data_IF_094244541565
#
_entry.id   IF_094244541565
#
_cell.length_a   1.000
_cell.length_b   1.000
_cell.length_c   1.000
_cell.angle_alpha   90.00
_cell.angle_beta   90.00
_cell.angle_gamma   90.00
#
_symmetry.space_group_name_H-M   'P 1'
#
loop_
_entity.id
_entity.type
_entity.pdbx_description
1 polymer ?
#
# COMPACT_ATOMS: atom_id res chain seq x y z
N UNK A 1 1.07 11.25 1.44
CA UNK A 1 0.97 10.33 0.26
C UNK A 1 0.17 9.34 1.06
N UNK A 2 -0.97 8.99 0.61
CA UNK A 2 -1.88 8.05 1.55
C UNK A 2 -2.84 7.47 0.53
N UNK A 3 -2.95 6.22 0.37
CA UNK A 3 -3.82 5.26 0.15
C UNK A 3 -4.86 4.97 1.16
N UNK A 4 -6.10 5.00 1.28
CA UNK A 4 -7.06 4.80 2.67
C UNK A 4 -7.26 3.59 2.61
N UNK A 5 -6.87 1.95 2.41
CA UNK A 5 -7.77 0.71 2.60
C UNK A 5 -8.00 0.20 3.72
N UNK A 6 -8.64 -0.79 4.13
CA UNK A 6 -9.11 -1.04 5.45
C UNK A 6 -8.04 -2.18 5.36
N UNK A 7 -7.72 -3.39 4.69
CA UNK A 7 -7.20 -4.40 4.89
C UNK A 7 -7.26 -5.34 3.36
N UNK A 8 -6.07 -5.51 3.35
CA UNK A 8 -6.25 -6.63 1.84
C UNK A 8 -6.07 -8.20 1.97
N UNK A 9 -6.10 -9.03 1.59
CA UNK A 9 -6.04 -10.15 2.29
C UNK A 9 -5.15 -11.09 1.24
N UNK A 10 -4.73 -11.32 2.16
CA UNK A 10 -3.23 -12.72 1.89
C UNK A 10 -3.47 -14.02 1.37
N UNK A 11 -2.77 -14.14 0.33
CA UNK A 11 -2.88 -15.51 0.34
C UNK A 11 -1.96 -16.88 1.58
N UNK A 12 -2.33 -17.70 2.46
CA UNK A 12 -1.64 -17.83 3.30
C UNK A 12 -0.28 -18.47 2.68
N UNK A 13 -0.80 -19.74 2.28
CA UNK A 13 0.48 -20.14 1.51
C UNK A 13 1.10 -19.39 0.74
N UNK A 14 1.28 -18.28 0.18
CA UNK A 14 2.68 -17.05 -0.38
C UNK A 14 3.53 -17.13 0.70
N UNK A 15 2.82 -17.21 2.07
CA UNK A 15 3.83 -16.92 3.13
C UNK A 15 4.77 -17.23 3.61
N UNK A 16 4.47 -18.90 2.97
CA UNK A 16 5.75 -19.94 3.61
C UNK A 16 5.03 -21.04 4.92
N UNK A 17 5.64 -21.94 4.96
CA UNK A 17 5.70 -23.34 6.14
C UNK A 17 5.20 -22.44 7.38
N UNK A 18 3.97 -22.32 8.32
CA UNK A 18 4.00 -21.76 9.47
C UNK A 18 4.74 -22.60 10.74
N UNK A 19 5.50 -22.68 11.40
CA UNK A 19 6.12 -23.64 12.55
C UNK A 19 5.55 -22.61 13.87
N UNK A 20 4.55 -23.66 14.22
CA UNK A 20 3.68 -22.92 15.87
C UNK A 20 4.95 -22.75 16.69
N UNK A 21 5.07 -21.51 17.48
CA UNK A 21 6.19 -21.60 18.22
C UNK A 21 5.33 -21.44 19.78
N UNK A 22 4.41 -20.47 19.64
CA UNK A 22 3.26 -20.50 20.81
C UNK A 22 2.50 -19.00 20.70
N UNK A 23 1.99 -18.94 22.10
CA UNK A 23 0.86 -17.40 22.29
C UNK A 23 1.93 -16.47 22.42
N UNK A 24 1.75 -15.19 22.12
CA UNK A 24 2.25 -13.82 22.07
C UNK A 24 1.26 -12.47 22.37
N UNK A 25 1.65 -11.69 22.85
CA UNK A 25 0.66 -10.72 22.90
C UNK A 25 1.04 -9.41 22.30
N UNK A 26 0.00 -8.71 21.67
CA UNK A 26 0.44 -7.21 21.25
C UNK A 26 -0.86 -6.31 21.38
N UNK A 27 -0.37 -4.97 20.52
CA UNK A 27 -0.99 -3.67 20.73
C UNK A 27 -0.50 -2.74 21.90
N UNK A 28 -1.34 -1.80 21.72
CA UNK A 28 -0.15 -0.63 23.00
C UNK A 28 -0.30 -0.95 24.33
N UNK A 29 -1.65 -1.82 24.54
CA UNK A 29 -2.27 -2.16 26.11
C UNK A 29 -1.70 -4.16 26.20
N UNK A 30 -0.99 -4.67 25.02
CA UNK A 30 -0.56 -5.99 25.28
C UNK A 30 -2.20 -6.92 25.36
N UNK A 31 -3.05 -6.25 24.83
CA UNK A 31 -4.74 -6.92 25.08
C UNK A 31 -4.55 -7.69 24.20
N UNK A 32 -4.06 -8.12 22.72
CA UNK A 32 -4.49 -8.75 21.81
C UNK A 32 -3.56 -9.90 22.07
N UNK A 33 -4.37 -11.18 22.17
CA UNK A 33 -3.89 -12.49 21.84
C UNK A 33 -3.92 -13.00 20.43
N UNK A 34 -2.68 -13.42 20.24
CA UNK A 34 -1.88 -13.80 18.77
C UNK A 34 -1.15 -14.72 18.85
N UNK A 35 -0.97 -15.89 17.71
CA UNK A 35 -0.38 -16.91 17.94
C UNK A 35 1.12 -16.63 17.18
N UNK A 36 2.07 -17.18 17.25
CA UNK A 36 3.30 -16.67 16.83
C UNK A 36 3.68 -18.10 16.03
N UNK A 37 4.99 -17.79 14.87
CA UNK A 37 5.26 -18.62 14.00
C UNK A 37 6.16 -17.99 13.35
N UNK A 38 7.25 -19.37 13.37
CA UNK A 38 8.54 -18.93 12.17
C UNK A 38 8.09 -19.72 10.81
N UNK A 39 8.91 -18.56 9.97
CA UNK A 39 8.38 -18.78 8.68
C UNK A 39 9.10 -19.29 8.13
N UNK A 40 9.10 -20.27 7.03
CA UNK A 40 9.70 -21.61 6.41
C UNK A 40 10.64 -21.98 7.17
N UNK A 41 11.98 -21.89 6.90
CA UNK A 41 13.41 -22.47 7.63
C UNK A 41 14.37 -21.10 8.23
N UNK A 42 13.64 -20.16 8.17
CA UNK A 42 14.27 -19.01 8.52
C UNK A 42 14.02 -18.52 9.97
N UNK A 43 14.79 -17.58 11.08
CA UNK A 43 14.15 -17.48 12.26
C UNK A 43 13.20 -16.29 12.14
N UNK A 44 12.70 -15.86 11.31
CA UNK A 44 12.17 -14.61 10.80
C UNK A 44 10.60 -15.13 11.46
N UNK A 45 9.97 -14.53 11.88
CA UNK A 45 8.62 -14.24 13.01
C UNK A 45 7.43 -13.54 12.33
N UNK A 46 6.04 -14.34 12.20
CA UNK A 46 5.09 -13.79 11.99
C UNK A 46 4.18 -13.88 13.40
N UNK A 47 3.42 -13.08 13.63
CA UNK A 47 2.38 -12.85 14.63
C UNK A 47 0.77 -12.79 14.26
N UNK A 48 0.09 -13.55 13.90
CA UNK A 48 -0.99 -13.62 13.64
C UNK A 48 -2.19 -13.80 14.97
N UNK A 49 -3.19 -12.77 14.58
CA UNK A 49 -5.14 -12.86 15.39
C UNK A 49 -5.62 -14.14 14.81
N UNK A 50 -5.51 -15.54 15.57
CA UNK A 50 -5.84 -16.31 14.63
C UNK A 50 -7.89 -15.87 15.01
N UNK A 51 -8.37 -16.96 14.25
CA UNK A 51 -9.80 -17.41 14.49
C UNK A 51 -10.31 -17.35 15.76
N UNK A 52 -11.49 -17.09 16.15
CA UNK A 52 -12.23 -17.28 17.23
C UNK A 52 -12.32 -18.91 17.60
N UNK A 53 -12.21 -19.20 19.10
CA UNK A 53 -11.88 -20.52 19.50
C UNK A 53 -10.40 -21.23 18.89
N UNK A 54 -9.66 -20.62 18.59
CA UNK A 54 -8.17 -21.36 18.50
C UNK A 54 -7.37 -21.62 19.47
N UNK A 55 -7.10 -22.65 19.73
CA UNK A 55 -6.19 -23.48 21.06
C UNK A 55 -4.83 -22.97 20.99
N UNK A 56 -4.59 -22.52 21.63
CA UNK A 56 -3.14 -22.07 22.02
C UNK A 56 -2.33 -22.85 22.74
N UNK A 57 -2.78 -23.79 22.79
CA UNK A 57 -2.03 -25.19 23.62
C UNK A 57 -1.49 -26.16 22.68
N UNK A 58 -1.51 -25.72 21.26
CA UNK A 58 -0.58 -26.30 20.44
C UNK A 58 0.79 -27.00 20.81
N UNK A 59 1.30 -27.96 19.92
CA UNK A 59 3.13 -27.76 20.39
C UNK A 59 3.62 -26.95 19.67
N UNK A 60 4.64 -26.87 20.74
CA UNK A 60 5.98 -26.17 20.00
C UNK A 60 6.09 -27.07 18.92
N UNK A 61 6.80 -25.73 17.69
CA UNK A 61 7.57 -26.90 16.34
C UNK A 61 5.88 -27.84 15.44
N UNK A 62 5.17 -27.81 15.55
CA UNK A 62 3.70 -28.19 15.26
C UNK A 62 3.93 -27.08 14.01
N UNK A 63 3.75 -27.86 12.49
CA UNK A 63 3.56 -27.28 11.26
C UNK A 63 1.81 -26.93 11.36
N UNK A 64 1.62 -25.58 10.88
CA UNK A 64 0.55 -25.00 10.45
C UNK A 64 0.22 -24.51 9.22
N UNK A 65 -0.85 -23.94 8.90
CA UNK A 65 -1.35 -23.36 7.76
C UNK A 65 -2.13 -22.10 7.74
N UNK A 66 -2.01 -20.94 7.18
CA UNK A 66 -2.99 -19.91 7.33
C UNK A 66 -3.79 -19.95 6.03
N UNK A 67 -4.88 -19.99 5.99
CA UNK A 67 -5.65 -19.56 5.30
C UNK A 67 -6.66 -18.24 5.55
N UNK A 68 -7.43 -17.68 4.93
CA UNK A 68 -8.44 -16.73 4.21
C UNK A 68 -7.73 -15.73 5.46
N UNK A 69 -6.15 -15.29 5.17
CA UNK A 69 -5.85 -14.31 5.92
C UNK A 69 -6.26 -12.93 4.96
N UNK A 70 -5.66 -12.05 6.51
CA UNK A 70 -5.89 -10.52 6.25
C UNK A 70 -4.43 -9.85 6.68
N UNK A 71 -4.08 -8.62 5.50
CA UNK A 71 -3.06 -7.85 6.50
C UNK A 71 -3.68 -6.74 6.68
N UNK A 72 -3.51 -5.95 7.91
CA UNK A 72 -3.96 -4.72 8.12
C UNK A 72 -2.40 -3.99 8.42
N UNK A 73 -2.69 -2.26 8.40
CA UNK A 73 -1.70 -1.58 9.42
C UNK A 73 -2.20 -1.73 10.98
N UNK A 74 -1.29 -2.16 11.63
CA UNK A 74 -1.41 -2.25 13.10
C UNK A 74 -0.27 -1.13 13.49
N UNK A 75 -0.21 -0.66 15.22
CA UNK A 75 0.38 -0.01 15.56
C UNK A 75 1.06 -0.73 16.36
N UNK A 76 2.69 -0.72 16.66
CA UNK A 76 3.07 -1.48 17.64
C UNK A 76 3.55 -0.78 18.52
N UNK A 77 3.68 -0.74 19.93
CA UNK A 77 4.20 -0.30 20.96
C UNK A 77 5.22 0.49 21.10
N UNK A 78 6.27 -0.25 20.15
CA UNK A 78 7.68 0.04 20.12
C UNK A 78 7.46 1.16 19.06
N UNK A 79 7.05 1.66 18.18
CA UNK A 79 6.94 2.28 17.42
C UNK A 79 5.95 3.48 17.48
N UNK A 80 4.78 3.65 18.56
CA UNK A 80 3.83 4.88 18.74
C UNK A 80 4.49 6.15 18.79
N UNK A 81 5.96 6.36 19.17
CA UNK A 81 6.17 7.65 18.64
C UNK A 81 6.91 8.45 17.73
N UNK A 82 7.18 7.31 16.91
CA UNK A 82 8.10 6.86 15.76
C UNK A 82 7.09 7.25 14.76
N UNK A 83 5.50 6.86 14.90
CA UNK A 83 4.76 6.92 14.01
C UNK A 83 4.58 5.57 12.56
N UNK A 84 5.67 5.11 12.93
CA UNK A 84 5.82 3.54 11.66
C UNK A 84 4.67 2.37 12.30
N UNK A 85 4.26 2.59 11.83
CA UNK A 85 3.61 1.21 10.92
C UNK A 85 3.68 -0.06 10.98
N UNK A 86 3.60 -1.18 11.57
CA UNK A 86 3.37 -2.72 11.15
C UNK A 86 2.40 -3.48 10.92
N UNK A 87 2.95 -4.44 9.83
CA UNK A 87 1.97 -5.85 9.19
C UNK A 87 1.59 -6.13 10.41
N UNK A 88 -0.13 -6.41 10.72
CA UNK A 88 -0.65 -7.10 11.44
C UNK A 88 -1.83 -8.06 10.38
N UNK A 89 -1.45 -9.45 10.93
CA UNK A 89 -1.88 -10.60 10.00
C UNK A 89 -3.16 -11.59 10.97
N UNK A 90 -4.25 -11.35 10.55
CA UNK A 90 -5.35 -12.24 10.71
C UNK A 90 -5.90 -13.62 10.06
N UNK A 91 -6.14 -14.29 10.37
CA UNK A 91 -6.65 -15.61 9.77
C UNK A 91 -7.09 -16.39 10.06
N UNK A 92 -6.99 -17.46 9.48
CA UNK A 92 -8.08 -18.82 9.81
C UNK A 92 -6.44 -20.51 10.17
N UNK A 93 -6.29 -20.43 10.95
CA UNK A 93 -4.94 -20.98 11.38
C UNK A 93 -4.91 -22.30 11.64
N UNK A 94 -5.46 -23.15 10.90
CA UNK A 94 -5.60 -24.58 10.54
C UNK A 94 -4.18 -26.01 10.60
N UNK A 95 -4.14 -27.25 11.64
CA UNK A 95 -3.34 -28.04 10.81
C UNK A 95 -2.59 -28.17 9.33
N UNK A 96 -1.22 -28.21 9.02
CA UNK A 96 -1.00 -28.75 7.74
C UNK A 96 -1.75 -29.39 6.79
N UNK A 97 -2.21 -30.45 7.88
CA UNK A 97 -2.70 -31.85 6.96
C UNK A 97 -4.16 -31.35 6.75
N UNK A 98 -4.62 -30.09 6.95
CA UNK A 98 -6.29 -29.77 6.26
C UNK A 98 -6.00 -29.32 5.14
N UNK A 99 -7.32 -30.10 4.26
CA UNK A 99 -7.87 -29.79 2.88
C UNK A 99 -8.52 -28.10 2.98
N UNK A 100 -8.64 -27.66 3.48
CA UNK A 100 -9.55 -26.63 3.50
C UNK A 100 -8.62 -25.41 2.54
N UNK A 101 -9.28 -24.36 2.09
CA UNK A 101 -8.53 -23.40 1.39
C UNK A 101 -8.50 -21.72 1.46
N UNK A 102 -8.11 -21.10 0.87
CA UNK A 102 -8.47 -19.81 0.81
C UNK A 102 -9.77 -19.49 0.40
N UNK A 103 -10.42 -18.32 0.64
CA UNK A 103 -11.50 -18.19 0.60
C UNK A 103 -11.93 -17.63 -1.22
N UNK A 104 -10.29 -17.35 -1.47
CA UNK A 104 -10.35 -16.71 -2.94
C UNK A 104 -9.39 -17.60 -3.60
N UNK A 105 -9.82 -17.38 -5.00
CA UNK A 105 -9.24 -18.60 -5.60
C UNK A 105 -7.35 -17.79 -6.35
N UNK A 106 -6.24 -18.65 -6.39
CA UNK A 106 -4.93 -18.20 -6.06
C UNK A 106 -4.90 -17.17 -7.10
N UNK A 107 -5.53 -17.30 -8.41
CA UNK A 107 -5.67 -15.93 -9.21
C UNK A 107 -5.69 -14.63 -9.13
N UNK A 108 -6.83 -14.90 -7.99
CA UNK A 108 -7.35 -13.85 -7.64
C UNK A 108 -6.12 -12.80 -6.94
N UNK A 109 -4.97 -13.18 -6.14
CA UNK A 109 -3.98 -12.69 -5.62
C UNK A 109 -2.72 -12.46 -6.38
N UNK A 110 -3.40 -10.86 -7.17
CA UNK A 110 -2.33 -10.88 -8.26
C UNK A 110 -1.67 -9.72 -7.96
N UNK A 111 -1.23 -9.42 -6.69
CA UNK A 111 -0.45 -8.12 -6.40
C UNK A 111 0.88 -8.74 -5.23
N UNK A 112 1.86 -8.02 -4.33
CA UNK A 112 2.63 -8.20 -3.69
C UNK A 112 2.35 -7.36 -2.39
N UNK A 113 2.92 -7.87 -0.89
CA UNK A 113 2.62 -7.04 -0.29
C UNK A 113 4.16 -7.30 0.47
N UNK A 114 4.81 -5.89 0.41
CA UNK A 114 6.34 -5.85 0.85
C UNK A 114 6.92 -4.82 1.89
N UNK A 115 7.77 -4.93 2.60
CA UNK A 115 8.01 -4.43 3.49
C UNK A 115 9.33 -4.02 3.60
N UNK A 116 10.11 -2.78 3.99
CA UNK A 116 11.39 -1.80 4.65
C UNK A 116 11.83 -1.54 3.14
N UNK A 117 12.93 -0.88 3.33
CA UNK A 117 13.29 -0.03 2.55
C UNK A 117 13.47 -0.58 1.22
N UNK A 118 14.24 -2.07 1.29
CA UNK A 118 14.59 -2.58 0.12
C UNK A 118 13.42 -3.78 -0.32
N UNK A 119 11.94 -3.35 -0.24
CA UNK A 119 10.36 -3.94 -0.45
C UNK A 119 10.56 -5.24 -0.63
N UNK A 120 11.05 -6.41 0.67
CA UNK A 120 11.44 -7.81 0.47
C UNK A 120 9.73 -8.23 0.99
N UNK A 121 9.48 -9.22 -0.35
CA UNK A 121 8.32 -9.52 -0.42
C UNK A 121 7.70 -10.32 0.79
N UNK A 122 6.55 -10.51 1.80
CA UNK A 122 6.34 -10.81 2.30
C UNK A 122 4.91 -12.07 2.15
N UNK A 123 4.23 -11.75 0.46
CA UNK A 123 3.58 -12.55 0.30
C UNK A 123 2.55 -11.91 -0.67
N UNK A 124 1.42 -12.58 -1.44
CA UNK A 124 0.44 -12.52 -2.47
C UNK A 124 -0.47 -11.71 -1.48
N UNK A 125 -1.50 -10.93 -2.03
CA UNK A 125 -2.49 -9.74 -2.30
C UNK A 125 -3.29 -9.69 -2.79
N UNK A 126 -4.73 -9.58 -2.75
CA UNK A 126 -5.58 -9.45 -3.67
C UNK A 126 -5.88 -7.60 -4.15
N UNK A 127 -5.59 -7.22 -5.22
CA UNK A 127 -5.07 -5.84 -5.24
C UNK A 127 -6.70 -5.74 -5.37
N UNK A 128 -8.07 -6.17 -5.02
CA UNK A 128 -9.36 -6.20 -5.97
C UNK A 128 -9.80 -5.88 -4.14
N UNK A 129 -8.81 -5.84 -3.40
CA UNK A 129 -9.92 -5.56 -2.20
C UNK A 129 -9.01 -4.00 -1.99
N UNK A 130 -8.38 -3.06 -2.51
CA UNK A 130 -7.98 -2.11 -2.72
C UNK A 130 -8.86 -1.36 -3.30
N UNK A 131 -8.79 -1.77 -5.06
CA UNK A 131 -9.25 -0.77 -5.75
C UNK A 131 -9.42 -1.72 -7.00
N UNK A 132 -10.54 -1.33 -7.73
CA UNK A 132 -10.56 -2.31 -9.17
C UNK A 132 -9.72 -1.53 -10.54
N UNK A 133 -8.90 -1.88 -10.59
CA UNK A 133 -7.19 -1.64 -11.84
C UNK A 133 -8.06 -2.01 -13.27
N UNK A 134 -9.06 -2.38 -13.34
CA UNK A 134 -10.10 -2.10 -14.51
C UNK A 134 -10.59 -1.15 -14.93
N UNK A 135 -11.13 -0.27 -13.78
CA UNK A 135 -12.32 1.03 -13.56
C UNK A 135 -10.85 2.37 -12.95
N UNK A 136 -9.72 2.25 -13.51
CA UNK A 136 -9.00 3.43 -13.29
C UNK A 136 -9.22 4.24 -14.56
N UNK A 137 -8.80 5.81 -14.36
CA UNK A 137 -8.36 7.07 -15.02
C UNK A 137 -7.65 7.63 -14.43
N UNK A 138 -6.33 7.94 -15.63
CA UNK A 138 -5.47 8.79 -15.05
C UNK A 138 -6.04 9.86 -15.25
N UNK A 139 -6.33 11.16 -13.84
CA UNK A 139 -6.62 12.58 -13.62
C UNK A 139 -5.02 13.05 -13.58
N UNK A 140 -3.49 13.02 -13.21
CA UNK A 140 -2.72 13.62 -12.65
C UNK A 140 -1.29 13.13 -12.57
N UNK A 141 -0.45 13.38 -12.94
CA UNK A 141 1.23 12.80 -12.64
C UNK A 141 2.21 13.62 -11.51
N UNK A 142 2.45 13.60 -10.53
CA UNK A 142 3.37 14.25 -9.67
C UNK A 142 4.95 13.93 -9.68
N UNK A 143 6.04 14.59 -9.83
CA UNK A 143 7.33 13.57 -8.99
C UNK A 143 7.36 13.80 -7.70
N UNK A 144 7.72 12.95 -7.02
CA UNK A 144 8.36 12.96 -6.07
C UNK A 144 9.15 13.00 -5.44
N UNK A 145 10.42 14.12 -4.97
CA UNK A 145 11.79 14.00 -4.92
C UNK A 145 12.51 13.35 -4.03
N UNK A 146 13.72 12.81 -4.06
CA UNK A 146 14.37 12.21 -2.86
C UNK A 146 14.54 13.38 -2.12
N UNK A 147 14.33 13.06 -0.74
CA UNK A 147 15.13 13.90 0.51
C UNK A 147 16.51 13.86 0.36
N UNK A 148 17.26 15.13 1.03
CA UNK A 148 18.43 14.66 1.68
C UNK A 148 18.64 15.38 2.93
N UNK A 149 19.86 14.57 3.48
CA UNK A 149 19.61 14.39 5.26
C UNK A 149 18.72 15.11 6.12
N UNK A 150 18.67 16.83 5.56
CA UNK A 150 18.44 17.55 6.10
C UNK A 150 16.65 18.01 5.56
N UNK A 151 15.74 16.54 5.28
CA UNK A 151 14.51 16.57 4.74
C UNK A 151 14.40 17.56 3.70
N UNK A 152 15.54 18.50 3.13
CA UNK A 152 14.91 19.16 1.43
C UNK A 152 15.37 18.65 0.59
N UNK A 153 15.38 18.57 -0.59
CA UNK A 153 15.39 18.09 -1.88
C UNK A 153 16.92 17.94 -2.71
N UNK A 154 17.20 16.47 -2.15
CA UNK A 154 18.42 16.12 -3.00
C UNK A 154 18.83 16.28 -4.76
N UNK A 155 19.72 17.05 -4.86
CA UNK A 155 20.22 17.57 -6.37
C UNK A 155 21.09 16.70 -6.77
N UNK A 156 21.49 16.58 -8.07
CA UNK A 156 22.67 15.56 -8.69
C UNK A 156 23.86 16.73 -8.50
N UNK A 157 24.78 16.41 -8.40
CA UNK A 157 26.15 17.07 -8.21
C UNK A 157 26.36 17.85 -9.08
N UNK A 158 25.88 17.07 -10.36
CA UNK A 158 27.11 17.52 -11.95
C UNK A 158 25.81 18.46 -12.20
N UNK A 159 24.44 18.39 -11.94
CA UNK A 159 23.31 19.29 -12.70
C UNK A 159 22.75 20.29 -11.92
N UNK A 160 23.19 20.05 -10.71
CA UNK A 160 22.33 20.76 -9.55
C UNK A 160 20.31 20.49 -9.48
N UNK A 161 20.41 19.66 -10.57
CA UNK A 161 18.56 19.25 -10.96
C UNK A 161 18.17 18.58 -9.87
N UNK A 162 17.15 18.65 -9.08
CA UNK A 162 16.17 17.56 -8.05
C UNK A 162 16.31 16.31 -8.76
N UNK A 163 16.51 15.47 -8.12
CA UNK A 163 16.45 13.89 -8.39
C UNK A 163 15.65 13.15 -8.03
N UNK A 164 14.45 13.40 -8.81
CA UNK A 164 13.19 12.23 -8.44
C UNK A 164 13.13 10.70 -8.23
N UNK A 165 12.79 10.50 -7.10
CA UNK A 165 12.92 9.05 -6.76
C UNK A 165 11.88 8.36 -7.23
N UNK A 166 10.86 8.73 -7.52
CA UNK A 166 9.44 8.25 -7.97
C UNK A 166 8.37 8.83 -8.69
N UNK A 167 7.74 8.93 -9.48
CA UNK A 167 6.18 9.43 -10.08
C UNK A 167 5.44 9.16 -9.44
N UNK A 168 4.13 9.91 -8.88
CA UNK A 168 2.94 9.47 -8.30
C UNK A 168 1.76 9.65 -9.66
N UNK A 169 1.40 9.07 -10.14
CA UNK A 169 0.20 8.48 -11.23
C UNK A 169 -1.39 8.76 -9.99
N UNK A 170 -1.54 9.32 -10.22
CA UNK A 170 -2.86 9.99 -9.38
C UNK A 170 -4.55 9.03 -10.30
N UNK A 171 -4.86 8.26 -10.07
CA UNK A 171 -6.04 7.95 -10.99
C UNK A 171 -7.28 7.95 -9.76
N UNK A 172 -8.54 8.13 -10.86
CA UNK A 172 -9.53 7.79 -10.06
C UNK A 172 -10.42 6.90 -10.88
N UNK A 173 -11.63 6.29 -10.05
CA UNK A 173 -12.65 5.81 -10.83
C UNK A 173 -13.17 5.84 -11.49
N UNK A 174 -13.56 5.34 -13.08
CA UNK A 174 -14.22 5.53 -14.24
C UNK A 174 -15.44 6.30 -13.75
N UNK A 175 -16.26 5.88 -12.92
CA UNK A 175 -17.58 5.96 -12.54
C UNK A 175 -17.71 6.88 -12.27
N UNK A 176 -16.20 7.93 -11.29
CA UNK A 176 -16.75 9.46 -10.83
C UNK A 176 -15.83 10.58 -11.59
N UNK A 177 -15.73 9.53 -12.94
CA UNK A 177 -15.14 10.46 -14.13
C UNK A 177 -15.63 12.15 -14.13
N UNK A 178 -16.95 12.47 -13.71
CA UNK A 178 -17.85 13.26 -14.36
C UNK A 178 -18.58 13.59 -13.12
N UNK A 179 -17.99 13.49 -11.92
CA UNK A 179 -18.79 13.79 -10.64
C UNK A 179 -17.65 14.19 -9.90
N UNK A 180 -18.11 14.57 -8.52
CA UNK A 180 -17.39 15.60 -7.97
C UNK A 180 -16.06 14.49 -7.22
N UNK A 181 -14.95 14.53 -6.99
CA UNK A 181 -14.02 13.82 -7.01
C UNK A 181 -13.53 14.50 -5.63
N UNK A 182 -12.99 13.53 -3.92
CA UNK A 182 -12.62 13.95 -3.36
C UNK A 182 -11.52 13.02 -2.81
N UNK A 183 -10.43 13.94 -2.05
CA UNK A 183 -9.05 13.12 -1.95
C UNK A 183 -8.73 11.92 -1.21
N UNK A 184 -9.91 10.91 -0.55
CA UNK A 184 -10.29 9.96 -0.34
C UNK A 184 -11.29 9.06 -1.87
N UNK A 185 -11.01 9.64 -2.98
CA UNK A 185 -11.21 9.05 -3.78
C UNK A 185 -10.22 8.58 -5.27
N UNK A 186 -8.89 9.69 -4.87
CA UNK A 186 -8.08 9.18 -5.51
C UNK A 186 -7.11 7.68 -5.26
N UNK A 187 -7.04 7.24 -6.24
CA UNK A 187 -5.90 6.25 -5.98
C UNK A 187 -4.03 6.29 -6.48
N UNK A 188 -3.66 6.26 -5.75
CA UNK A 188 -2.09 7.24 -5.88
C UNK A 188 -1.05 5.97 -6.13
N UNK A 189 -0.52 5.72 -7.00
CA UNK A 189 0.52 4.46 -7.66
C UNK A 189 2.04 5.13 -7.76
N UNK A 190 2.59 4.64 -7.32
CA UNK A 190 4.26 5.08 -7.46
C UNK A 190 4.64 4.45 -8.58
N UNK A 191 5.38 4.80 -9.79
CA UNK A 191 5.92 4.24 -10.31
C UNK A 191 7.69 5.30 -10.81
N UNK A 192 8.54 3.91 -11.36
CA UNK A 192 9.73 4.31 -11.12
C UNK A 192 10.20 5.32 -12.60
N UNK A 193 11.23 6.12 -12.22
CA UNK A 193 11.01 7.58 -13.45
C UNK A 193 11.20 6.80 -14.71
N UNK A 194 11.91 5.54 -15.13
CA UNK A 194 12.80 4.81 -16.27
C UNK A 194 11.39 4.60 -16.68
N UNK A 195 9.95 4.14 -15.85
CA UNK A 195 8.41 3.48 -16.40
C UNK A 195 7.95 4.51 -16.76
N UNK A 196 7.49 6.05 -16.10
CA UNK A 196 7.27 7.29 -16.67
C UNK A 196 8.02 7.90 -17.83
N UNK A 197 9.01 7.62 -17.88
CA UNK A 197 9.92 8.37 -19.55
C UNK A 197 9.11 6.99 -20.53
N UNK A 198 8.85 5.75 -20.57
CA UNK A 198 8.72 4.82 -21.03
C UNK A 198 7.28 5.29 -21.71
N UNK A 199 6.31 5.78 -20.87
CA UNK A 199 5.15 6.03 -21.01
C UNK A 199 4.39 6.91 -21.63
N UNK A 200 5.30 8.71 -21.10
CA UNK A 200 4.63 9.91 -21.09
C UNK A 200 4.30 10.41 -22.02
N UNK A 201 4.88 10.18 -23.38
CA UNK A 201 5.11 10.74 -24.58
C UNK A 201 3.57 9.94 -25.09
N UNK A 202 3.31 9.17 -24.76
CA UNK A 202 2.06 8.48 -25.43
C UNK A 202 0.49 8.17 -24.68
N UNK A 203 1.49 9.20 -23.66
CA UNK A 203 0.15 9.08 -22.56
C UNK A 203 -0.57 10.09 -22.82
N UNK A 204 -2.19 9.56 -22.76
CA UNK A 204 -3.35 11.18 -23.16
C UNK A 204 -3.94 11.03 -21.73
N UNK A 205 -4.47 12.84 -21.49
CA UNK A 205 -5.17 13.42 -20.39
C UNK A 205 -6.49 12.48 -20.41
N UNK A 206 -7.09 11.75 -19.35
CA UNK A 206 -7.98 11.16 -18.96
C UNK A 206 -7.97 9.89 -19.47
N UNK A 207 -7.10 9.32 -20.20
CA UNK A 207 -6.82 7.56 -20.24
C UNK A 207 -6.73 6.41 -19.50
N UNK A 208 -7.51 5.38 -19.99
CA UNK A 208 -7.58 4.40 -19.29
C UNK A 208 -6.20 3.89 -19.30
N UNK A 209 -5.69 3.07 -18.29
CA UNK A 209 -4.62 2.70 -17.99
C UNK A 209 -4.52 1.78 -17.47
N UNK A 210 -3.83 0.37 -17.37
CA UNK A 210 -3.47 -0.83 -16.57
C UNK A 210 -2.42 -0.50 -15.84
N UNK A 211 -2.13 -0.73 -14.03
CA UNK A 211 -1.34 -0.97 -13.68
C UNK A 211 -0.88 -2.22 -13.24
N UNK A 212 0.64 -3.01 -14.15
CA UNK A 212 0.57 -4.05 -13.44
C UNK A 212 1.95 -3.98 -12.53
N UNK A 213 2.09 -5.50 -12.03
CA UNK A 213 3.51 -5.60 -11.21
C UNK A 213 3.03 -4.65 -9.51
N UNK A 214 1.83 -4.89 -9.20
CA UNK A 214 1.13 -4.14 -8.20
C UNK A 214 1.92 -4.61 -6.97
N UNK A 215 2.62 -3.57 -6.03
CA UNK A 215 3.54 -3.64 -4.66
C UNK A 215 2.27 -2.94 -3.92
N UNK A 216 1.96 -3.49 -2.82
CA UNK A 216 1.45 -2.62 -1.66
C UNK A 216 2.60 -2.53 -0.12
N UNK A 217 2.54 -1.85 0.22
CA UNK A 217 3.65 -1.23 1.77
C UNK A 217 2.44 -0.37 2.58
N UNK A 218 3.26 -0.35 3.43
CA UNK A 218 2.54 0.80 4.66
C UNK A 218 4.01 1.73 4.90
N UNK A 219 2.68 2.87 4.48
CA UNK A 219 4.09 4.17 4.66
C UNK A 219 2.93 4.93 5.44
N UNK A 220 3.37 5.50 6.61
CA UNK A 220 3.18 6.93 7.05
C UNK A 220 2.72 6.68 8.54
N UNK A 221 1.59 7.63 9.20
CA UNK A 221 0.90 7.19 10.58
C UNK A 221 -0.05 7.11 10.79
N UNK A 222 -1.43 6.76 9.85
CA UNK A 222 -2.41 6.57 9.97
C UNK A 222 -2.78 4.83 9.79
N UNK A 223 -3.48 4.32 10.58
CA UNK A 223 -3.97 3.16 10.35
C UNK A 223 -4.59 2.15 8.94
N UNK A 224 -5.07 3.25 8.11
CA UNK A 224 -5.14 3.37 6.72
C UNK A 224 -3.97 3.27 5.77
N UNK A 225 -3.42 4.22 6.09
CA UNK A 225 -1.72 4.42 5.23
C UNK A 225 -1.08 3.46 4.07
N UNK A 226 -1.52 3.51 3.15
CA UNK A 226 -0.78 2.53 1.94
C UNK A 226 -0.37 3.11 0.77
N UNK A 227 1.05 2.80 0.57
CA UNK A 227 1.93 2.96 -0.94
C UNK A 227 1.24 1.99 -1.78
N UNK A 228 1.72 2.17 -3.08
CA UNK A 228 1.00 1.12 -3.75
C UNK A 228 2.08 1.59 -4.84
N UNK A 229 2.56 0.71 -5.53
CA UNK A 229 4.22 0.40 -6.88
C UNK A 229 3.38 -0.33 -7.36
N UNK A 230 3.44 0.00 -8.90
CA UNK A 230 3.84 -0.48 -9.97
C UNK A 230 5.09 -0.58 -10.64
N UNK A 231 5.21 -1.48 -11.25
CA UNK A 231 6.23 -2.38 -12.10
C UNK A 231 6.06 -1.83 -13.32
N UNK A 232 4.83 -1.53 -14.45
CA UNK A 232 4.53 -1.37 -15.47
C UNK A 232 3.34 -0.24 -15.58
N UNK A 233 2.58 0.25 -16.72
CA UNK A 233 1.42 0.84 -16.88
C UNK A 233 1.50 0.71 -18.55
N UNK A 234 0.35 -0.12 -18.35
CA UNK A 234 -0.31 -0.51 -19.83
C UNK A 234 -1.45 0.19 -20.14
N UNK A 235 -0.81 1.01 -21.36
CA UNK A 235 -2.05 1.90 -21.98
C UNK A 235 -3.28 0.95 -22.64
N UNK A 236 -4.27 1.59 -22.94
CA UNK A 236 -5.49 1.04 -23.14
C UNK A 236 -5.48 1.17 -24.73
N UNK A 237 -5.69 0.63 -25.43
CA UNK A 237 -5.12 1.44 -26.97
C UNK A 237 -6.65 2.16 -27.32
N UNK A 238 -5.88 3.39 -28.10
CA UNK A 238 -6.50 4.50 -28.02
C UNK A 238 -7.35 4.69 -29.62
N UNK A 239 -8.84 3.90 -28.77
CA UNK A 239 -10.01 4.02 -29.73
C UNK A 239 -10.23 5.55 -29.99
N UNK A 240 -10.12 6.49 -31.07
CA UNK A 240 -9.84 7.04 -31.50
C UNK A 240 -11.46 7.46 -31.55
N UNK A 241 -11.84 8.03 -30.91
CA UNK A 241 -13.15 9.20 -30.31
C UNK A 241 -12.60 10.33 -29.02
N UNK A 242 -12.30 11.65 -29.75
CA UNK A 242 -12.12 12.78 -29.24
C UNK A 242 -13.19 13.13 -27.95
N UNK A 243 -13.39 12.23 -26.84
CA UNK A 243 -14.88 12.97 -26.34
C UNK A 243 -14.08 13.70 -25.30
N UNK A 244 -14.61 14.98 -25.13
CA UNK A 244 -14.42 16.05 -24.57
C UNK A 244 -13.46 16.32 -23.20
N UNK A 245 -12.56 16.84 -22.85
CA UNK A 245 -12.20 16.89 -22.16
C UNK A 245 -12.63 17.44 -20.08
N UNK A 246 -12.64 17.06 -19.18
CA UNK A 246 -13.13 17.90 -17.96
C UNK A 246 -11.83 18.96 -18.25
N UNK A 247 -11.81 20.60 -18.00
CA UNK A 247 -10.67 21.20 -17.48
C UNK A 247 -10.15 20.98 -16.29
N UNK A 248 -8.56 20.86 -16.41
CA UNK A 248 -8.21 20.58 -15.02
C UNK A 248 -7.45 22.88 -14.30
N UNK A 249 -8.27 23.12 -14.16
CA UNK A 249 -7.88 24.05 -13.30
C UNK A 249 -8.92 23.49 -11.62
N UNK A 250 -7.83 23.33 -11.41
CA UNK A 250 -7.73 23.78 -9.66
C UNK A 250 -6.49 24.06 -8.62
N UNK A 251 -5.89 24.60 -9.14
CA UNK A 251 -4.12 24.73 -8.01
C UNK A 251 -5.11 24.51 -6.46
N UNK A 252 -4.19 23.97 -5.61
CA UNK A 252 -4.57 24.05 -4.69
C UNK A 252 -4.23 25.28 -4.01
N UNK A 253 -5.60 25.71 -3.62
CA UNK A 253 -5.15 27.35 -2.40
C UNK A 253 -3.91 26.98 -1.60
N UNK A 254 -2.81 27.60 -1.64
CA UNK A 254 -2.09 28.14 -0.78
C UNK A 254 -2.55 29.84 -0.51
N UNK A 255 -3.17 30.12 0.13
CA UNK A 255 -3.10 31.16 0.90
C UNK A 255 -2.54 31.41 2.22
N UNK A 256 -1.31 31.01 2.33
CA UNK A 256 -0.85 32.03 3.74
C UNK A 256 -0.96 32.96 3.70
N UNK A 257 -2.08 33.90 4.90
CA UNK A 257 -2.33 35.06 5.58
C UNK A 257 -0.80 35.69 5.73
N UNK A 258 -0.40 36.39 5.40
CA UNK A 258 0.58 37.43 5.74
C UNK A 258 -0.69 38.43 7.17
N UNK A 259 0.13 38.01 8.42
CA UNK A 259 -0.16 38.71 9.63
C UNK A 259 0.30 40.13 9.05
N UNK A 260 -0.57 40.98 9.03
CA UNK A 260 -0.57 42.34 9.07
C UNK A 260 -0.11 42.84 10.68
N UNK A 261 0.84 43.22 11.30
CA UNK A 261 0.72 43.95 12.77
C UNK A 261 0.50 45.51 12.72
N UNK A 262 -0.33 45.57 13.49
CA UNK A 262 -1.02 47.00 13.44
C UNK A 262 -0.25 47.02 15.05
N UNK A 263 0.91 48.16 14.83
CA UNK A 263 0.93 48.71 16.23
C UNK A 263 -0.16 50.05 16.80
N UNK A 264 -0.87 49.65 18.06
CA UNK A 264 -1.79 51.06 17.80
C UNK A 264 -0.91 51.39 18.79
N UNK A 265 -0.35 53.05 18.81
CA UNK A 265 0.32 54.50 19.03
C UNK A 265 -1.31 55.08 20.07
N UNK A 266 -1.11 55.16 21.51
CA UNK A 266 -1.84 56.28 22.19
C UNK A 266 -2.13 55.14 23.44
#
# INVERSE_FOLDING_TARGET
MINAFKSLSLLGSSVGALTYIGPDVVGSNSDVKVAQFNVGNSFETIKVTPQVGFDFNHKFGETMRLISAKIIAGVARTNARAGARVATYSGTILPASSNEQDRYSIDEYDALFVTGKNQHVVGRVRSADAFNRNDLILFSIAPNYKPDDRNGVSRDEQTNEPIINNYQFNFIPKSKANGEVTEEDYIRILVKPEEYDRVIEDLKPGQQVYPQGLKFAFVGNTSTDWTVYADQIDLAPSNQAAGTTPKADSKPANEVKSNGSEAKKN
#
